data_IF_190249090838
#
_entry.id   IF_190249090838
#
_cell.length_a   1.000
_cell.length_b   1.000
_cell.length_c   1.000
_cell.angle_alpha   90.00
_cell.angle_beta   90.00
_cell.angle_gamma   90.00
#
_symmetry.space_group_name_H-M   'P 1'
#
loop_
_entity.id
_entity.type
_entity.pdbx_description
1 polymer ?
#
# COMPACT_ATOMS: atom_id res chain seq x y z
N UNK A 1 59.16 9.95 -16.09
CA UNK A 1 58.08 9.07 -16.72
C UNK A 1 57.55 8.01 -15.76
N UNK A 2 58.03 7.48 -14.78
CA UNK A 2 57.44 6.60 -13.98
C UNK A 2 56.25 7.02 -13.32
N UNK A 3 55.91 8.18 -12.49
CA UNK A 3 54.92 8.88 -11.98
C UNK A 3 53.81 9.58 -12.84
N UNK A 4 53.73 9.64 -13.86
CA UNK A 4 52.62 10.16 -14.92
C UNK A 4 52.16 8.36 -15.22
N UNK A 5 53.02 7.93 -15.68
CA UNK A 5 52.57 6.08 -15.65
C UNK A 5 51.07 5.51 -14.47
N UNK A 6 52.11 5.58 -13.64
CA UNK A 6 51.44 5.63 -11.98
C UNK A 6 49.61 6.37 -12.32
N UNK A 7 49.54 7.59 -12.48
CA UNK A 7 48.63 8.42 -12.61
C UNK A 7 47.42 7.67 -13.32
N UNK A 8 47.87 7.26 -14.61
CA UNK A 8 47.36 6.93 -15.72
C UNK A 8 46.74 5.71 -15.70
N UNK A 9 47.69 4.50 -14.76
CA UNK A 9 47.15 3.44 -14.54
C UNK A 9 45.98 3.43 -13.26
N UNK A 10 45.80 4.80 -12.46
CA UNK A 10 44.65 4.75 -11.48
C UNK A 10 43.80 5.33 -12.08
N UNK A 11 44.09 6.20 -12.80
CA UNK A 11 42.73 6.70 -13.38
C UNK A 11 41.81 5.22 -14.25
N UNK A 12 42.70 4.58 -14.67
CA UNK A 12 41.89 3.43 -15.20
C UNK A 12 41.10 2.47 -14.47
N UNK A 13 41.82 2.52 -13.29
CA UNK A 13 41.67 1.68 -12.16
C UNK A 13 40.14 2.10 -11.30
N UNK A 14 40.00 3.61 -11.55
CA UNK A 14 38.97 4.32 -10.79
C UNK A 14 37.54 4.52 -11.76
N UNK A 15 38.22 4.60 -13.31
CA UNK A 15 36.85 4.61 -14.38
C UNK A 15 35.97 2.96 -14.10
N UNK A 16 36.70 2.12 -14.07
CA UNK A 16 36.31 0.54 -14.55
C UNK A 16 35.69 0.32 -13.21
N UNK A 17 36.24 1.25 -12.00
CA UNK A 17 35.19 0.93 -10.61
C UNK A 17 33.83 1.35 -10.72
N UNK A 18 34.20 2.85 -11.69
CA UNK A 18 32.98 3.44 -11.76
C UNK A 18 32.04 2.59 -12.68
N UNK A 19 32.26 2.52 -13.77
CA UNK A 19 31.39 1.80 -14.97
C UNK A 19 30.96 0.52 -13.91
N UNK A 20 31.89 -0.01 -13.21
CA UNK A 20 31.18 -1.74 -12.37
C UNK A 20 30.23 -1.09 -11.23
N UNK A 21 29.96 0.07 -10.63
CA UNK A 21 29.21 0.45 -9.95
C UNK A 21 28.11 0.84 -10.74
N UNK A 22 27.86 1.50 -11.48
CA UNK A 22 26.70 2.21 -12.66
C UNK A 22 26.13 0.54 -13.21
N UNK A 23 27.10 -0.02 -13.73
CA UNK A 23 26.49 -1.70 -13.97
C UNK A 23 25.80 -2.51 -12.88
N UNK A 24 26.47 -2.58 -11.94
CA UNK A 24 25.31 -3.04 -10.51
C UNK A 24 24.49 -2.38 -10.28
N UNK A 25 23.94 -1.15 -10.48
CA UNK A 25 23.17 0.11 -10.17
C UNK A 25 22.23 -0.25 -11.37
N UNK A 26 22.06 -0.68 -12.15
CA UNK A 26 21.35 -0.75 -13.35
C UNK A 26 20.88 -2.13 -13.41
N UNK A 27 21.76 -2.93 -13.53
CA UNK A 27 21.55 -4.76 -13.38
C UNK A 27 20.13 -4.71 -11.91
N UNK A 28 20.51 -3.97 -10.47
CA UNK A 28 19.59 -4.21 -9.75
C UNK A 28 18.84 -3.84 -10.11
N UNK A 29 18.03 -2.37 -10.54
CA UNK A 29 16.94 -1.60 -11.12
C UNK A 29 16.20 -2.82 -12.03
N UNK A 30 16.79 -2.97 -12.88
CA UNK A 30 16.54 -4.21 -13.78
C UNK A 30 15.68 -5.58 -13.31
N UNK A 31 16.09 -6.08 -11.88
CA UNK A 31 15.15 -6.98 -11.18
C UNK A 31 14.58 -6.26 -10.37
N UNK A 32 14.80 -4.94 -10.06
CA UNK A 32 13.05 -4.47 -9.05
C UNK A 32 12.17 -4.29 -10.18
N UNK A 33 11.85 -3.64 -10.90
CA UNK A 33 10.88 -3.64 -12.09
C UNK A 33 10.66 -4.73 -12.40
N UNK A 34 11.06 -5.98 -12.94
CA UNK A 34 10.72 -6.48 -13.12
C UNK A 34 9.55 -7.74 -12.05
N UNK A 35 10.12 -7.63 -10.85
CA UNK A 35 9.46 -8.13 -9.38
C UNK A 35 8.11 -7.39 -9.41
N UNK A 36 8.24 -5.87 -9.73
CA UNK A 36 7.12 -5.24 -9.20
C UNK A 36 6.32 -5.27 -10.55
N UNK A 37 6.65 -5.91 -11.99
CA UNK A 37 5.36 -6.52 -12.53
C UNK A 37 5.11 -7.41 -12.60
N UNK A 38 5.64 -8.32 -11.85
CA UNK A 38 5.06 -9.89 -11.66
C UNK A 38 4.61 -9.82 -10.54
N UNK A 39 4.37 -8.67 -9.42
CA UNK A 39 3.76 -8.33 -8.71
C UNK A 39 2.45 -8.15 -8.99
N UNK A 40 2.60 -7.03 -9.68
CA UNK A 40 1.29 -6.21 -10.05
C UNK A 40 0.47 -7.39 -11.21
N UNK A 41 0.72 -8.21 -11.73
CA UNK A 41 0.20 -9.17 -12.51
C UNK A 41 -0.30 -9.71 -11.80
N UNK A 42 -0.05 -10.35 -11.05
CA UNK A 42 -0.53 -11.56 -9.49
C UNK A 42 -1.80 -10.74 -9.09
N UNK A 43 -1.37 -9.41 -8.51
CA UNK A 43 -2.68 -8.73 -7.83
C UNK A 43 -3.38 -8.41 -8.96
N UNK A 44 -3.68 -8.49 -9.91
CA UNK A 44 -4.60 -8.41 -11.54
C UNK A 44 -5.26 -9.43 -11.77
N UNK A 45 -4.60 -10.63 -11.47
CA UNK A 45 -5.26 -11.65 -11.25
C UNK A 45 -5.94 -12.55 -10.30
N UNK A 46 -5.50 -12.22 -8.86
CA UNK A 46 -5.92 -12.68 -7.83
C UNK A 46 -7.36 -11.75 -7.84
N UNK A 47 -7.29 -10.05 -7.60
CA UNK A 47 -8.54 -9.27 -7.93
C UNK A 47 -9.42 -9.54 -9.08
N UNK A 48 -9.11 -9.66 -10.11
CA UNK A 48 -9.84 -10.12 -11.50
C UNK A 48 -9.87 -8.28 -11.91
N UNK A 49 -8.90 -7.61 -11.96
CA UNK A 49 -8.49 -6.10 -11.47
C UNK A 49 -7.40 -6.09 -13.28
N UNK A 50 -6.95 -5.10 -13.53
CA UNK A 50 -5.80 -4.79 -14.61
C UNK A 50 -4.70 -4.93 -13.53
N UNK A 51 -3.89 -4.68 -14.66
CA UNK A 51 -2.37 -5.28 -14.82
C UNK A 51 -1.74 -3.93 -14.23
N UNK A 52 -2.42 -2.64 -14.67
CA UNK A 52 -2.14 -1.07 -14.24
C UNK A 52 -2.88 -0.70 -12.78
N UNK A 53 -2.03 -1.45 -12.04
CA UNK A 53 -2.75 -1.10 -10.66
C UNK A 53 -1.87 -0.37 -9.87
N UNK A 54 -2.30 -0.12 -8.89
CA UNK A 54 -1.07 0.78 -7.24
C UNK A 54 -0.92 0.37 -6.58
N UNK A 55 -1.26 -0.98 -6.50
CA UNK A 55 -1.24 -2.09 -5.17
C UNK A 55 0.54 -2.96 -5.17
N UNK A 56 0.91 -3.03 -3.64
CA UNK A 56 2.14 -3.43 -3.86
C UNK A 56 2.19 -4.32 -2.09
N UNK A 57 2.44 -5.59 -2.81
CA UNK A 57 2.52 -6.80 -1.55
C UNK A 57 3.23 -6.04 -0.12
N UNK A 58 3.07 -6.41 0.95
CA UNK A 58 3.70 -5.96 1.81
C UNK A 58 3.58 -7.40 2.81
N UNK A 59 4.56 -7.75 3.44
CA UNK A 59 4.56 -8.90 4.98
C UNK A 59 3.82 -8.32 6.10
N UNK A 60 3.27 -8.72 6.69
CA UNK A 60 2.71 -8.11 7.98
C UNK A 60 3.49 -7.71 8.93
N UNK A 61 4.99 -7.75 8.98
CA UNK A 61 5.45 -7.20 9.77
C UNK A 61 6.11 -5.87 9.27
N UNK A 62 6.17 -5.47 7.75
CA UNK A 62 6.30 -4.56 7.04
C UNK A 62 5.54 -3.77 7.00
N UNK A 63 3.88 -3.95 7.07
CA UNK A 63 2.41 -3.37 7.30
C UNK A 63 2.96 -2.50 8.99
N UNK A 64 3.20 -3.50 9.68
CA UNK A 64 3.12 -3.22 11.39
C UNK A 64 4.41 -2.11 11.36
N UNK A 65 5.49 -2.75 10.63
CA UNK A 65 6.30 -0.83 10.50
C UNK A 65 5.82 0.48 9.64
N UNK A 66 5.17 0.25 8.72
CA UNK A 66 4.65 1.52 7.96
C UNK A 66 3.58 1.71 8.87
N UNK A 67 2.71 1.42 9.58
CA UNK A 67 1.41 1.37 10.69
C UNK A 67 2.38 2.04 12.14
N UNK A 68 3.52 1.77 12.18
CA UNK A 68 4.10 2.90 13.15
C UNK A 68 4.96 3.78 12.54
N UNK A 69 5.38 4.18 11.42
CA UNK A 69 6.39 5.00 11.26
C UNK A 69 6.25 5.72 9.84
N UNK A 70 5.69 5.13 9.10
CA UNK A 70 5.24 5.23 8.04
C UNK A 70 4.43 6.13 7.07
N UNK A 71 4.48 6.94 5.96
CA UNK A 71 3.26 7.60 5.17
C UNK A 71 2.84 6.84 4.36
N UNK A 72 1.37 6.58 4.01
CA UNK A 72 0.76 6.04 2.52
C UNK A 72 -0.68 5.53 2.81
N UNK A 73 -1.26 4.81 1.97
CA UNK A 73 -1.77 4.15 1.88
C UNK A 73 -2.10 2.12 2.39
N UNK A 74 -2.42 1.96 3.23
CA UNK A 74 -2.79 0.38 3.48
C UNK A 74 -3.70 -0.12 3.50
N UNK A 75 -3.79 -1.30 2.11
CA UNK A 75 -4.93 -1.82 1.97
C UNK A 75 -4.85 -3.13 2.67
N UNK A 76 -6.13 -3.41 3.44
CA UNK A 76 -5.96 -5.16 4.16
C UNK A 76 -7.41 -5.33 3.30
N UNK A 77 -7.32 -6.68 3.14
CA UNK A 77 -8.18 -7.75 2.26
C UNK A 77 -7.97 -8.85 1.64
N UNK A 78 -8.31 -9.84 0.92
CA UNK A 78 -7.96 -10.80 0.46
C UNK A 78 -8.95 -11.17 -0.71
N UNK A 79 -8.99 -11.74 -1.79
CA UNK A 79 -8.85 -12.40 -3.32
C UNK A 79 -10.51 -12.95 -2.81
N UNK A 80 -10.69 -13.59 -1.78
CA UNK A 80 -12.22 -14.80 -1.92
C UNK A 80 -13.06 -13.49 -1.39
N UNK A 81 -12.96 -12.43 -0.41
CA UNK A 81 -13.80 -11.22 -0.02
C UNK A 81 -14.51 -11.04 -1.61
N UNK A 82 -15.41 -11.10 -1.23
CA UNK A 82 -16.24 -10.62 -2.77
C UNK A 82 -16.29 -9.01 -2.43
N UNK A 83 -16.48 -8.29 -1.61
CA UNK A 83 -16.65 -6.80 -1.51
C UNK A 83 -14.95 -6.21 -1.72
N UNK A 84 -14.23 -6.85 -1.08
CA UNK A 84 -12.70 -6.37 -1.37
C UNK A 84 -12.60 -6.51 -2.86
N UNK A 85 -13.37 -7.48 -3.44
CA UNK A 85 -12.61 -7.55 -5.33
C UNK A 85 -13.74 -6.32 -5.96
N UNK A 86 -14.41 -6.00 -5.60
CA UNK A 86 -15.38 -4.88 -5.77
C UNK A 86 -14.76 -2.88 -5.37
N UNK A 87 -14.16 -3.09 -4.38
CA UNK A 87 -13.56 -2.13 -3.63
C UNK A 87 -12.18 -1.79 -4.62
N UNK A 88 -11.41 -2.91 -4.59
CA UNK A 88 -10.11 -2.41 -5.74
C UNK A 88 -10.04 -1.80 -6.58
N UNK A 89 -10.78 -1.75 -7.78
CA UNK A 89 -10.82 -1.21 -8.96
C UNK A 89 -11.26 0.28 -8.62
N UNK A 90 -12.16 0.42 -7.61
CA UNK A 90 -12.78 2.07 -7.10
C UNK A 90 -11.01 2.52 -6.43
N UNK A 91 -10.51 1.96 -5.54
CA UNK A 91 -9.33 2.64 -5.10
C UNK A 91 -8.55 2.78 -6.39
N UNK A 92 -8.48 1.81 -6.99
CA UNK A 92 -7.25 1.86 -8.25
C UNK A 92 -7.31 2.79 -9.25
N UNK A 93 -8.88 3.18 -9.67
CA UNK A 93 -9.48 4.29 -9.70
C UNK A 93 -8.81 5.53 -9.34
N UNK A 94 -9.46 6.04 -8.13
CA UNK A 94 -8.88 6.80 -7.44
C UNK A 94 -7.70 7.92 -7.33
N UNK A 95 -6.86 6.57 -7.01
CA UNK A 95 -6.03 6.27 -6.71
C UNK A 95 -4.97 6.93 -8.07
N UNK A 96 -4.77 6.39 -8.90
CA UNK A 96 -3.80 6.82 -10.31
C UNK A 96 -4.59 8.28 -10.74
N UNK A 97 -6.06 8.33 -10.61
CA UNK A 97 -6.38 10.01 -10.32
C UNK A 97 -5.63 11.21 -9.54
N UNK A 98 -5.68 10.88 -8.67
CA UNK A 98 -5.27 11.58 -8.08
C UNK A 98 -3.64 11.50 -7.86
N UNK A 99 -2.66 10.62 -8.86
CA UNK A 99 -0.90 10.44 -9.02
C UNK A 99 -0.42 9.42 -8.01
N UNK A 100 -1.65 8.94 -7.08
CA UNK A 100 -0.37 7.94 -6.02
C UNK A 100 -0.02 6.47 -6.76
N UNK A 101 1.23 6.84 -6.59
CA UNK A 101 1.94 5.14 -7.36
C UNK A 101 1.98 4.12 -6.73
N UNK A 102 1.63 4.37 -5.12
CA UNK A 102 1.35 3.24 -4.40
C UNK A 102 0.79 3.23 -3.11
N UNK A 103 -0.30 1.48 -3.07
CA UNK A 103 -0.81 1.14 -1.79
C UNK A 103 -0.33 0.02 -1.46
N UNK A 104 0.07 0.26 -0.32
CA UNK A 104 0.56 -1.01 0.68
C UNK A 104 -0.52 -1.92 0.85
N UNK A 105 -0.63 -3.48 0.40
CA UNK A 105 -1.34 -4.36 0.22
C UNK A 105 -1.05 -5.38 1.11
N UNK A 106 -1.97 -6.40 2.02
CA UNK A 106 -1.70 -7.20 2.87
C UNK A 106 -2.72 -7.93 2.62
N UNK A 107 -2.20 -9.62 2.51
CA UNK A 107 -3.74 -10.43 2.61
C UNK A 107 -4.13 -11.11 4.15
N UNK A 108 -4.86 -10.24 4.68
CA UNK A 108 -5.12 -10.47 6.36
C UNK A 108 -5.52 -11.91 6.87
N UNK A 109 -6.50 -12.82 5.44
CA UNK A 109 -6.90 -13.35 5.74
C UNK A 109 -6.57 -14.65 6.70
N UNK A 110 -5.32 -15.16 6.66
CA UNK A 110 -4.77 -16.50 7.31
C UNK A 110 -4.27 -15.99 8.62
N UNK A 111 -3.44 -14.72 9.34
CA UNK A 111 -2.79 -13.70 10.45
C UNK A 111 -4.42 -13.63 11.03
N UNK A 112 -5.21 -13.08 10.69
CA UNK A 112 -6.39 -13.03 11.63
C UNK A 112 -6.93 -13.96 11.64
N UNK A 113 -6.97 -15.67 11.07
CA UNK A 113 -7.87 -16.30 11.58
C UNK A 113 -7.20 -17.16 12.63
N UNK A 114 -5.52 -16.87 12.20
CA UNK A 114 -4.88 -17.94 13.35
C UNK A 114 -4.59 -17.10 14.64
N UNK A 115 -4.79 -15.98 14.49
CA UNK A 115 -4.82 -15.17 16.03
C UNK A 115 -3.34 -14.54 15.67
N UNK A 116 -2.42 -14.58 14.92
CA UNK A 116 -0.68 -14.16 14.94
C UNK A 116 -0.25 -13.49 16.25
N UNK A 117 0.50 -13.42 16.65
CA UNK A 117 1.55 -12.04 17.09
C UNK A 117 1.35 -10.96 16.72
N UNK A 118 1.91 -10.88 15.43
CA UNK A 118 1.82 -9.73 14.21
C UNK A 118 0.60 -9.64 14.37
N UNK A 119 -0.50 -10.14 14.23
CA UNK A 119 -1.86 -9.58 13.75
C UNK A 119 -1.87 -8.67 15.23
N UNK A 120 -2.28 -9.20 16.32
CA UNK A 120 -2.16 -9.33 17.32
C UNK A 120 -1.48 -7.28 17.69
N UNK A 121 -0.41 -7.36 17.12
CA UNK A 121 0.10 -6.31 17.43
C UNK A 121 -0.55 -4.73 16.06
N UNK A 122 -0.94 -5.39 15.07
CA UNK A 122 -1.49 -4.82 14.13
C UNK A 122 -2.97 -4.42 14.74
N UNK A 123 -3.66 -5.15 15.63
CA UNK A 123 -4.98 -4.52 16.11
C UNK A 123 -4.62 -3.72 17.29
N UNK A 124 -3.45 -3.49 18.29
CA UNK A 124 -2.89 -2.87 18.73
C UNK A 124 -2.76 -1.79 18.36
N UNK A 125 -2.21 -1.34 17.09
CA UNK A 125 -1.81 -0.05 16.33
C UNK A 125 -3.32 0.74 15.31
N UNK A 126 -4.26 -0.49 15.59
CA UNK A 126 -5.55 0.55 14.79
C UNK A 126 -6.64 0.53 16.06
N UNK A 127 -6.13 0.45 17.43
CA UNK A 127 -6.96 0.62 18.48
C UNK A 127 -7.90 1.82 18.28
N UNK A 128 -8.85 2.08 18.61
CA UNK A 128 -10.03 2.80 19.06
C UNK A 128 -10.56 3.09 16.89
N UNK A 129 -10.01 2.76 16.13
CA UNK A 129 -10.72 2.84 14.61
C UNK A 129 -11.33 1.54 14.20
N UNK A 130 -11.26 0.49 14.76
CA UNK A 130 -11.62 -0.76 14.93
C UNK A 130 -13.08 -1.35 15.58
N UNK A 131 -13.61 -2.39 15.21
CA UNK A 131 -15.04 -2.98 15.27
C UNK A 131 -14.46 -4.37 15.93
N UNK A 132 -15.21 -4.52 16.96
CA UNK A 132 -16.08 -5.75 18.06
C UNK A 132 -16.00 -7.22 17.49
N UNK A 133 -15.63 -8.24 17.67
CA UNK A 133 -16.50 -9.20 16.82
C UNK A 133 -17.49 -9.50 18.15
N UNK A 134 -17.79 -10.56 18.43
CA UNK A 134 -19.33 -11.45 19.10
C UNK A 134 -18.60 -11.76 20.54
N UNK A 135 -17.37 -12.10 20.70
CA UNK A 135 -16.68 -12.19 21.72
C UNK A 135 -16.30 -11.02 22.36
N UNK A 136 -16.58 -9.40 21.74
CA UNK A 136 -16.67 -8.25 22.48
C UNK A 136 -15.00 -7.88 22.05
N UNK A 137 -14.03 -8.42 21.65
CA UNK A 137 -12.46 -8.10 20.99
C UNK A 137 -12.64 -7.56 20.03
N UNK A 138 -11.39 -6.56 19.92
CA UNK A 138 -11.23 -5.72 18.25
C UNK A 138 -10.95 -6.44 17.33
N UNK A 139 -11.43 -6.57 16.30
CA UNK A 139 -11.48 -7.03 15.18
C UNK A 139 -10.91 -6.03 13.73
N UNK A 140 -10.11 -6.50 12.95
CA UNK A 140 -9.75 -5.85 11.53
C UNK A 140 -10.74 -6.62 10.89
N UNK A 141 -11.56 -5.63 10.25
CA UNK A 141 -12.50 -6.82 9.15
C UNK A 141 -12.38 -6.43 7.78
N UNK A 142 -12.11 -6.74 6.73
CA UNK A 142 -11.52 -6.46 5.63
C UNK A 142 -13.03 -6.25 4.42
N UNK A 143 -12.65 -5.42 3.90
CA UNK A 143 -11.98 -4.65 3.32
C UNK A 143 -11.47 -3.78 4.68
N UNK A 144 -10.01 -3.14 4.53
CA UNK A 144 -9.50 -2.13 5.08
C UNK A 144 -8.68 -1.21 4.81
N UNK A 145 -9.23 -0.09 4.24
CA UNK A 145 -8.43 1.51 3.80
C UNK A 145 -7.74 1.74 4.90
N UNK A 146 -6.24 2.32 4.83
CA UNK A 146 -5.80 2.79 6.15
C UNK A 146 -5.40 4.16 5.40
N UNK A 147 -5.15 5.58 6.37
CA UNK A 147 -4.17 6.64 5.74
C UNK A 147 -3.24 6.83 6.82
N UNK A 148 -2.02 6.36 6.95
CA UNK A 148 -1.20 6.65 8.11
C UNK A 148 -0.33 7.92 7.40
N UNK A 149 0.16 8.67 8.13
CA UNK A 149 1.30 9.52 8.31
C UNK A 149 2.06 9.75 9.05
N UNK A 150 3.23 9.61 8.79
CA UNK A 150 4.72 9.50 10.18
C UNK A 150 4.05 8.63 11.56
N UNK A 151 3.41 7.35 11.02
CA UNK A 151 2.53 6.45 12.10
C UNK A 151 1.39 7.02 12.57
N UNK A 152 0.90 8.14 12.27
CA UNK A 152 -0.37 8.56 12.44
C UNK A 152 -1.15 7.90 11.96
N UNK A 153 -2.15 6.95 12.11
CA UNK A 153 -3.73 6.98 11.78
C UNK A 153 -4.18 8.28 11.29
N UNK A 154 -4.74 8.63 10.05
CA UNK A 154 -5.61 9.84 9.80
C UNK A 154 -6.64 9.58 9.68
N UNK A 155 -7.14 8.63 8.72
CA UNK A 155 -8.38 7.83 8.00
C UNK A 155 -8.36 6.60 8.51
N UNK A 156 -9.78 5.56 8.44
CA UNK A 156 -9.87 4.37 8.83
C UNK A 156 -11.12 4.32 7.71
N UNK A 157 -11.16 3.43 6.72
CA UNK A 157 -12.16 3.21 6.41
C UNK A 157 -12.61 2.08 5.86
N UNK A 158 -13.73 0.92 6.84
CA UNK A 158 -14.36 0.10 6.73
C UNK A 158 -15.51 -0.32 6.18
N UNK A 159 -15.93 0.81 5.35
CA UNK A 159 -17.61 0.83 4.96
C UNK A 159 -18.74 0.33 4.61
N UNK A 160 -18.57 -1.18 4.78
CA UNK A 160 -18.92 -2.39 4.77
C UNK A 160 -20.22 -2.69 5.95
N UNK A 161 -20.16 -1.76 6.74
CA UNK A 161 -21.10 -2.48 7.51
C UNK A 161 -22.48 -1.24 8.00
N UNK A 162 -22.38 -0.03 7.52
CA UNK A 162 -23.40 1.06 7.68
C UNK A 162 -24.68 0.91 6.22
N UNK A 163 -24.05 0.01 5.28
CA UNK A 163 -24.74 0.57 3.85
C UNK A 163 -25.58 -1.32 4.00
N UNK A 164 -24.35 -2.28 4.47
CA UNK A 164 -24.82 -3.71 4.18
C UNK A 164 -26.56 -4.07 4.09
N UNK A 165 -26.62 -3.94 5.50
CA UNK A 165 -28.03 -4.08 5.99
C UNK A 165 -29.56 -3.54 4.85
N UNK A 166 -28.83 -2.72 4.11
CA UNK A 166 -29.76 -2.05 2.53
C UNK A 166 -29.27 -2.55 1.32
N UNK A 167 -28.69 -3.19 1.47
CA UNK A 167 -28.64 -4.75 0.36
C UNK A 167 -28.16 -5.86 0.77
N UNK A 168 -28.78 -7.23 0.09
CA UNK A 168 -28.26 -8.76 0.41
C UNK A 168 -27.52 -9.13 -0.02
N UNK A 169 -26.19 -8.42 -0.89
CA UNK A 169 -24.88 -8.85 -0.88
C UNK A 169 -24.05 -8.20 -1.92
N UNK A 170 -22.82 -8.26 -1.84
CA UNK A 170 -21.85 -7.47 -2.05
C UNK A 170 -21.92 -6.91 -3.48
N UNK A 171 -22.51 -8.29 -4.76
CA UNK A 171 -22.66 -8.27 -5.88
C UNK A 171 -23.95 -6.88 -6.16
N UNK A 172 -24.79 -6.88 -5.34
CA UNK A 172 -26.09 -5.79 -5.20
C UNK A 172 -25.43 -4.61 -5.31
N UNK A 173 -24.58 -4.32 -3.65
CA UNK A 173 -24.12 -2.91 -3.56
C UNK A 173 -23.17 -2.36 -4.69
N UNK A 174 -22.33 -3.00 -5.22
CA UNK A 174 -21.19 -2.74 -6.23
C UNK A 174 -22.32 -2.25 -7.56
N UNK A 175 -23.45 -2.66 -7.63
CA UNK A 175 -24.39 -2.57 -8.88
C UNK A 175 -25.06 -1.25 -8.66
N UNK A 176 -25.45 -1.14 -7.63
CA UNK A 176 -26.68 -0.14 -7.47
C UNK A 176 -26.26 1.10 -6.47
N UNK A 177 -25.35 0.89 -5.34
CA UNK A 177 -24.77 1.72 -4.34
C UNK A 177 -24.45 3.52 -5.34
N UNK A 178 -24.73 4.68 -4.70
CA UNK A 178 -23.84 5.82 -4.85
C UNK A 178 -22.56 5.76 -4.39
N UNK A 179 -21.54 4.93 -5.54
CA UNK A 179 -20.03 5.27 -5.03
C UNK A 179 -19.39 6.82 -4.78
N UNK A 180 -20.38 7.75 -4.90
CA UNK A 180 -19.74 9.36 -4.68
C UNK A 180 -19.46 9.50 -3.71
N UNK A 181 -19.61 9.48 -2.64
CA UNK A 181 -19.24 9.65 -0.97
C UNK A 181 -18.02 8.67 -0.68
N UNK A 182 -18.38 7.47 -1.45
CA UNK A 182 -16.56 6.40 -1.29
C UNK A 182 -15.32 7.18 -1.96
N UNK A 183 -15.95 7.44 -3.14
CA UNK A 183 -14.72 8.15 -3.91
C UNK A 183 -14.20 9.63 -3.38
N UNK A 184 -15.26 10.06 -3.05
CA UNK A 184 -14.68 11.82 -2.40
C UNK A 184 -13.74 10.97 -0.85
N UNK A 185 -14.56 10.05 0.22
CA UNK A 185 -13.40 9.64 1.13
C UNK A 185 -12.18 8.84 0.41
N UNK A 186 -12.14 8.54 -0.21
CA UNK A 186 -10.57 7.96 -0.80
C UNK A 186 -9.97 9.02 -1.37
N UNK A 187 -10.36 9.81 -1.87
CA UNK A 187 -9.84 10.98 -2.28
C UNK A 187 -9.19 12.36 -1.23
N UNK A 188 -10.14 11.95 -0.58
CA UNK A 188 -9.48 12.70 0.87
C UNK A 188 -8.41 11.93 1.24
N UNK A 189 -8.59 10.79 1.49
CA UNK A 189 -7.18 10.17 1.85
C UNK A 189 -6.33 9.74 1.20
N UNK A 190 -6.18 9.91 -0.09
CA UNK A 190 -5.00 9.77 -0.59
C UNK A 190 -4.57 11.08 -0.29
N UNK A 191 -5.07 12.51 -0.28
CA UNK A 191 -4.36 13.86 -0.43
C UNK A 191 -3.20 14.09 0.69
N UNK A 192 -4.42 13.23 1.88
CA UNK A 192 -3.74 13.01 3.10
C UNK A 192 -2.11 12.98 3.47
N UNK A 193 -2.26 11.89 2.66
CA UNK A 193 -0.03 11.02 2.58
C UNK A 193 0.23 11.65 1.58
N UNK A 194 -0.18 12.16 0.76
CA UNK A 194 0.07 13.03 -0.68
C UNK A 194 0.77 14.00 -0.53
N UNK A 195 0.36 15.10 0.45
CA UNK A 195 0.81 15.86 1.19
C UNK A 195 2.21 16.04 0.94
N UNK A 196 2.94 16.42 0.25
CA UNK A 196 4.28 17.07 0.68
C UNK A 196 3.68 18.24 1.32
N UNK A 197 4.55 17.88 2.57
CA UNK A 197 4.37 18.77 3.68
C UNK A 197 4.08 20.17 3.08
N UNK A 198 3.60 20.90 3.25
CA UNK A 198 2.95 22.34 2.77
C UNK A 198 4.08 22.91 3.42
N UNK A 199 4.84 22.87 3.07
CA UNK A 199 5.71 24.39 3.37
C UNK A 199 4.70 25.70 3.82
N UNK A 200 4.26 25.05 4.79
CA UNK A 200 3.83 26.50 5.40
C UNK A 200 4.90 27.48 6.09
N UNK A 201 5.37 28.84 5.00
CA UNK A 201 6.21 29.55 5.60
C UNK A 201 7.03 29.21 6.72
N UNK A 202 8.21 29.24 6.44
CA UNK A 202 9.63 29.31 6.66
C UNK A 202 10.68 28.61 6.34
N UNK A 203 10.83 28.81 5.43
CA UNK A 203 12.38 28.45 4.63
C UNK A 203 13.13 29.12 4.04
N UNK A 204 13.57 30.45 4.85
CA UNK A 204 14.15 30.69 4.82
C UNK A 204 15.98 30.57 5.25
#
# INVERSE_FOLDING_TARGET
MKKKKTIIISSIVVLLLIVGLVLFLVFKKNKINKNIDEEKIKFAEEYKTTKDNVFTYRTIEEINKILKNGTGLVFLGFPECPWCRGYVPIINEVAKKEGLEKIYYFNIYEDRKNNTEEYQEMVKLLKGFLRYDDEGNERIYAPSLIAVKNGKILEFDDTRYWDNKKYDSAEEFWQSADLKPMKEKITKMINEVNEKSACTADCD
#
